data_IF_499901572915
#
_entry.id   IF_499901572915
#
_cell.length_a   1.000
_cell.length_b   1.000
_cell.length_c   1.000
_cell.angle_alpha   90.00
_cell.angle_beta   90.00
_cell.angle_gamma   90.00
#
_symmetry.space_group_name_H-M   'P 1'
#
loop_
_entity.id
_entity.type
_entity.pdbx_description
1 polymer ?
#
# COMPACT_ATOMS: atom_id res chain seq x y z
N UNK A 1 12.01 -7.52 -12.30
CA UNK A 1 10.61 -6.98 -11.60
C UNK A 1 10.07 -5.88 -12.04
N UNK A 2 11.29 -4.84 -11.72
CA UNK A 2 10.44 -3.40 -11.02
C UNK A 2 10.63 -2.54 -12.70
N UNK A 3 11.97 -2.93 -13.17
CA UNK A 3 11.40 -2.20 -15.07
C UNK A 3 10.35 -3.23 -15.52
N UNK A 4 10.46 -4.48 -15.94
CA UNK A 4 9.21 -5.27 -16.16
C UNK A 4 7.66 -4.60 -15.87
N UNK A 5 7.38 -4.00 -14.57
CA UNK A 5 6.53 -3.20 -13.81
C UNK A 5 6.11 -1.64 -14.24
N UNK A 6 7.12 -1.34 -14.69
CA UNK A 6 7.00 0.63 -14.66
C UNK A 6 7.80 0.99 -16.31
N UNK A 7 7.64 0.06 -17.00
CA UNK A 7 8.22 0.06 -18.37
C UNK A 7 7.33 0.78 -19.33
N UNK A 8 7.44 1.61 -19.74
CA UNK A 8 6.31 2.91 -20.73
C UNK A 8 6.76 2.64 -22.32
N UNK A 9 6.09 2.52 -22.93
CA UNK A 9 6.38 2.90 -24.43
C UNK A 9 7.13 3.87 -24.88
N UNK A 10 8.24 4.53 -25.24
CA UNK A 10 9.04 4.98 -25.66
C UNK A 10 8.53 5.95 -27.72
N UNK A 11 8.84 7.31 -27.36
CA UNK A 11 7.59 8.15 -29.11
C UNK A 11 8.83 7.24 -30.04
N UNK A 12 9.73 7.35 -29.93
CA UNK A 12 10.43 6.45 -31.06
C UNK A 12 10.61 4.87 -31.46
N UNK A 13 9.44 4.65 -30.18
CA UNK A 13 9.37 2.51 -30.49
C UNK A 13 7.82 2.12 -31.16
N UNK A 14 7.76 0.80 -32.00
CA UNK A 14 6.59 0.73 -32.61
C UNK A 14 5.99 -0.30 -31.10
N UNK A 15 4.85 -0.38 -30.95
CA UNK A 15 3.77 -1.59 -30.05
C UNK A 15 4.97 -2.71 -30.23
N UNK A 16 5.18 -3.31 -31.80
CA UNK A 16 5.18 -4.94 -31.53
C UNK A 16 6.93 -4.68 -31.16
N UNK A 17 7.70 -3.59 -30.86
CA UNK A 17 9.02 -3.76 -30.48
C UNK A 17 8.99 -3.27 -28.84
N UNK A 18 7.62 -2.32 -28.01
CA UNK A 18 7.59 -2.52 -27.38
C UNK A 18 6.95 -4.12 -26.49
N UNK A 19 6.57 -4.61 -27.11
CA UNK A 19 5.97 -5.92 -26.62
C UNK A 19 6.94 -7.12 -26.18
N UNK A 20 7.83 -6.99 -27.75
CA UNK A 20 9.27 -7.37 -27.37
C UNK A 20 9.89 -7.66 -26.29
N UNK A 21 9.96 -6.34 -25.97
CA UNK A 21 10.72 -5.30 -25.05
C UNK A 21 10.15 -6.08 -23.94
N UNK A 22 9.03 -6.15 -23.43
CA UNK A 22 8.07 -6.31 -22.16
C UNK A 22 8.20 -8.35 -22.22
N UNK A 23 8.31 -8.96 -22.98
CA UNK A 23 8.88 -10.02 -23.21
C UNK A 23 10.21 -10.72 -22.74
N UNK A 24 10.88 -10.31 -23.07
CA UNK A 24 12.87 -10.20 -22.76
C UNK A 24 12.71 -9.79 -20.84
N UNK A 25 12.18 -8.41 -20.44
CA UNK A 25 12.17 -8.30 -19.29
C UNK A 25 11.27 -8.97 -18.25
N UNK A 26 9.87 -9.66 -18.59
CA UNK A 26 9.60 -10.83 -18.51
C UNK A 26 10.31 -12.07 -17.78
N UNK A 27 10.65 -12.32 -19.13
CA UNK A 27 11.69 -13.42 -18.76
C UNK A 27 13.29 -13.65 -18.29
N UNK A 28 13.96 -12.65 -18.21
CA UNK A 28 14.76 -12.01 -17.36
C UNK A 28 14.81 -12.02 -15.90
N UNK A 29 12.84 -11.76 -15.71
CA UNK A 29 12.57 -11.77 -14.33
C UNK A 29 12.22 -13.03 -13.78
N UNK A 30 11.63 -14.12 -14.70
CA UNK A 30 11.60 -15.22 -14.43
C UNK A 30 13.11 -15.94 -14.21
N UNK A 31 13.77 -15.72 -14.97
CA UNK A 31 15.25 -16.51 -14.74
C UNK A 31 15.94 -15.54 -13.59
N UNK A 32 15.40 -14.57 -13.05
CA UNK A 32 16.73 -14.17 -11.69
C UNK A 32 15.61 -14.43 -10.70
N UNK A 33 14.28 -15.20 -10.45
CA UNK A 33 13.81 -15.48 -9.67
C UNK A 33 13.76 -16.90 -9.22
N UNK A 34 14.77 -17.81 -10.25
CA UNK A 34 15.24 -19.09 -9.79
C UNK A 34 13.59 -20.13 -9.86
N UNK A 35 12.82 -19.72 -10.11
CA UNK A 35 11.64 -20.62 -10.17
C UNK A 35 11.46 -21.45 -11.74
N UNK A 36 11.26 -22.64 -11.58
CA UNK A 36 10.89 -23.59 -12.47
C UNK A 36 9.99 -22.99 -13.92
N UNK A 37 9.88 -22.90 -15.24
CA UNK A 37 9.23 -23.15 -16.22
C UNK A 37 7.82 -23.90 -15.85
N UNK A 38 7.11 -23.89 -15.12
CA UNK A 38 6.26 -24.86 -14.75
C UNK A 38 4.91 -24.03 -14.18
N UNK A 39 3.76 -24.06 -14.58
CA UNK A 39 2.54 -22.89 -14.24
C UNK A 39 2.62 -22.60 -12.97
N UNK A 40 2.75 -23.47 -11.91
CA UNK A 40 2.14 -23.65 -10.31
C UNK A 40 3.18 -22.79 -9.79
N UNK A 41 4.94 -22.72 -10.61
CA UNK A 41 5.76 -21.99 -10.04
C UNK A 41 5.34 -20.40 -10.70
N UNK A 42 5.36 -19.95 -11.39
CA UNK A 42 4.73 -18.70 -12.14
C UNK A 42 4.25 -18.24 -11.34
N UNK A 43 2.64 -19.14 -11.13
CA UNK A 43 1.08 -18.98 -10.42
C UNK A 43 2.25 -18.27 -8.99
N UNK A 44 2.73 -19.18 -8.20
CA UNK A 44 2.92 -18.86 -6.76
C UNK A 44 4.20 -17.83 -6.77
N UNK A 45 5.26 -17.34 -8.17
CA UNK A 45 5.80 -15.99 -8.68
C UNK A 45 5.01 -15.16 -8.44
N UNK A 46 3.62 -15.01 -9.39
CA UNK A 46 2.98 -13.60 -9.44
C UNK A 46 1.95 -13.64 -8.12
N UNK A 47 1.38 -14.26 -7.07
CA UNK A 47 0.60 -14.34 -5.90
C UNK A 47 1.64 -13.82 -4.77
N UNK A 48 2.82 -14.29 -4.75
CA UNK A 48 4.11 -13.52 -4.04
C UNK A 48 3.89 -12.11 -4.22
N UNK A 49 4.69 -12.08 -5.39
CA UNK A 49 5.04 -10.48 -5.96
C UNK A 49 3.85 -9.32 -5.45
N UNK A 50 2.31 -10.12 -5.77
CA UNK A 50 1.19 -9.13 -5.65
C UNK A 50 1.04 -9.03 -4.56
N UNK A 51 1.12 -10.46 -3.19
CA UNK A 51 0.97 -10.23 -1.74
C UNK A 51 2.31 -8.98 -1.37
N UNK A 52 3.21 -8.97 -1.25
CA UNK A 52 4.24 -8.20 -1.40
C UNK A 52 4.03 -6.69 -1.37
N UNK A 53 3.32 -6.18 -2.54
CA UNK A 53 2.72 -5.42 -3.37
C UNK A 53 1.50 -4.64 -2.28
N UNK A 54 0.59 -5.57 -2.15
CA UNK A 54 -0.26 -5.31 -1.32
C UNK A 54 -0.13 -4.72 0.19
N UNK A 55 0.90 -5.60 1.10
CA UNK A 55 1.09 -5.19 2.12
C UNK A 55 1.74 -3.79 2.70
N UNK A 56 1.76 -3.18 4.15
CA UNK A 56 2.44 -2.11 4.48
C UNK A 56 4.35 -2.47 4.78
N UNK A 57 4.90 -1.31 4.78
CA UNK A 57 6.52 -1.26 4.77
C UNK A 57 7.05 -2.17 5.53
N UNK A 58 6.34 -2.12 6.81
CA UNK A 58 7.15 -2.92 7.73
C UNK A 58 7.15 -4.61 7.54
N UNK A 59 5.44 -4.74 7.53
CA UNK A 59 5.46 -6.12 7.24
C UNK A 59 6.29 -6.68 5.76
N UNK A 60 6.33 -5.73 4.90
CA UNK A 60 7.13 -6.52 3.35
C UNK A 60 8.61 -6.65 4.03
N UNK A 61 8.98 -5.69 4.85
CA UNK A 61 10.52 -6.00 5.14
C UNK A 61 10.55 -7.01 5.83
N UNK A 62 9.73 -7.13 7.06
CA UNK A 62 9.61 -8.32 8.08
C UNK A 62 9.78 -9.78 7.12
N UNK A 63 8.77 -9.85 5.90
CA UNK A 63 8.16 -11.12 5.27
C UNK A 63 9.80 -11.46 3.80
N UNK A 64 10.67 -10.50 3.79
CA UNK A 64 11.66 -10.49 3.04
C UNK A 64 12.78 -10.87 3.61
N UNK A 65 13.40 -10.76 5.13
CA UNK A 65 14.22 -10.93 5.65
C UNK A 65 14.20 -12.09 6.06
N UNK A 66 12.66 -13.10 6.17
CA UNK A 66 12.84 -14.57 6.64
C UNK A 66 12.83 -15.63 5.29
N UNK A 67 13.48 -14.94 3.99
CA UNK A 67 13.46 -15.91 2.93
C UNK A 67 12.65 -17.11 2.86
N UNK A 68 11.46 -16.12 2.72
CA UNK A 68 9.98 -17.28 2.54
C UNK A 68 9.99 -17.62 0.90
N UNK A 69 9.69 -18.60 0.48
CA UNK A 69 9.61 -18.88 -0.96
C UNK A 69 8.27 -19.72 -1.41
N UNK A 70 7.42 -19.42 -0.37
CA UNK A 70 5.60 -20.15 -1.03
C UNK A 70 4.46 -18.48 -0.49
N UNK A 71 3.90 -18.38 -1.12
CA UNK A 71 2.58 -17.50 -1.04
C UNK A 71 2.01 -18.03 0.50
N UNK A 72 1.73 -19.37 0.34
CA UNK A 72 1.57 -20.34 2.28
C UNK A 72 2.03 -19.70 3.30
N UNK A 73 3.30 -19.99 3.25
CA UNK A 73 4.03 -19.39 4.37
C UNK A 73 4.28 -17.61 4.23
N UNK A 74 4.54 -16.90 2.96
CA UNK A 74 4.28 -15.84 3.59
C UNK A 74 3.10 -15.21 4.25
N UNK A 75 1.72 -15.53 4.04
CA UNK A 75 0.45 -15.70 4.61
C UNK A 75 1.02 -15.61 6.14
N UNK A 76 1.21 -17.23 6.15
CA UNK A 76 1.28 -17.65 8.09
C UNK A 76 2.01 -16.66 8.61
N UNK A 77 3.58 -16.53 8.13
CA UNK A 77 4.55 -15.64 8.89
C UNK A 77 3.34 -13.76 9.10
N UNK A 78 2.65 -13.54 8.12
CA UNK A 78 1.84 -12.12 7.89
C UNK A 78 0.93 -12.45 9.22
N UNK A 79 0.62 -13.30 9.12
CA UNK A 79 -0.71 -13.41 10.24
C UNK A 79 0.51 -13.81 12.24
N UNK A 80 1.30 -14.47 12.10
CA UNK A 80 2.50 -14.26 13.34
C UNK A 80 2.69 -12.82 13.67
N UNK A 81 3.12 -11.94 12.85
CA UNK A 81 3.69 -10.85 12.68
C UNK A 81 2.55 -9.54 12.96
N UNK A 82 1.16 -9.99 12.42
CA UNK A 82 0.04 -8.78 12.71
C UNK A 82 -0.67 -9.24 14.07
N UNK A 83 -0.67 -10.08 14.53
CA UNK A 83 -1.08 -10.90 15.81
C UNK A 83 -0.44 -10.06 16.57
N UNK A 84 1.18 -10.10 16.89
CA UNK A 84 1.81 -9.92 17.33
C UNK A 84 2.14 -8.28 17.36
N UNK A 85 1.93 -7.14 16.21
CA UNK A 85 2.20 -5.80 15.88
C UNK A 85 0.87 -5.00 16.51
N UNK A 86 -0.54 -5.67 16.18
CA UNK A 86 -1.84 -5.49 16.56
C UNK A 86 -1.83 -4.76 14.73
N UNK A 87 -1.05 -5.13 13.65
CA UNK A 87 -1.08 -4.61 12.67
C UNK A 87 -1.96 -4.75 11.56
N UNK A 88 -3.47 -5.44 11.63
CA UNK A 88 -4.03 -6.09 11.19
C UNK A 88 -5.34 -4.87 10.24
N UNK A 89 -5.32 -4.52 9.39
CA UNK A 89 -6.14 -3.34 8.43
C UNK A 89 -6.96 -3.05 9.63
N UNK A 90 -6.99 -2.12 10.42
CA UNK A 90 -8.48 -2.07 10.87
C UNK A 90 -9.39 -1.04 10.27
N UNK A 91 -10.92 -1.23 10.32
CA UNK A 91 -11.78 -0.89 9.68
C UNK A 91 -11.58 0.51 9.75
N UNK A 92 -11.27 1.66 8.62
CA UNK A 92 -11.60 2.84 8.92
C UNK A 92 -13.24 3.55 8.93
N UNK A 93 -13.52 3.34 10.13
CA UNK A 93 -15.04 4.14 10.52
C UNK A 93 -15.43 5.47 9.55
N UNK A 94 -16.05 4.85 8.62
CA UNK A 94 -16.67 6.28 7.56
C UNK A 94 -18.02 6.83 8.86
N UNK A 95 -17.04 7.31 10.36
CA UNK A 95 -17.85 8.33 10.57
C UNK A 95 -17.58 9.75 9.78
N UNK A 96 -18.86 10.06 8.68
CA UNK A 96 -18.80 11.35 8.71
C UNK A 96 -19.18 12.10 9.76
N UNK A 97 -18.55 13.32 10.56
CA UNK A 97 -18.87 13.85 11.44
C UNK A 97 -20.44 14.87 10.74
N UNK A 98 -20.89 14.72 11.19
CA UNK A 98 -22.24 15.83 11.16
C UNK A 98 -22.42 17.19 10.95
N UNK A 99 -21.21 18.01 10.29
CA UNK A 99 -21.64 19.01 10.11
C UNK A 99 -22.95 19.91 10.91
N UNK A 100 -23.35 20.68 11.70
CA UNK A 100 -24.84 21.11 11.65
C UNK A 100 -24.94 22.24 10.59
N UNK A 101 -25.52 21.82 10.07
CA UNK A 101 -25.85 23.22 8.80
C UNK A 101 -26.50 24.73 9.88
N UNK A 102 -25.73 25.51 9.93
CA UNK A 102 -26.28 26.84 10.50
C UNK A 102 -27.39 27.32 9.53
N UNK A 103 -28.19 27.26 10.09
CA UNK A 103 -29.25 28.17 8.59
C UNK A 103 -28.55 29.82 8.75
N UNK A 104 -28.19 29.99 7.10
CA UNK A 104 -28.01 31.24 7.20
C UNK A 104 -29.06 32.62 7.76
N UNK A 105 -29.00 33.53 8.43
CA UNK A 105 -29.88 34.43 8.93
C UNK A 105 -28.86 35.89 9.21
N UNK A 106 -28.69 36.92 7.93
CA UNK A 106 -28.08 38.14 7.68
C UNK A 106 -27.40 38.59 8.97
N UNK A 107 -26.48 39.29 8.62
CA UNK A 107 -25.30 39.96 9.61
C UNK A 107 -26.23 41.31 10.16
N UNK A 108 -25.59 41.84 11.34
CA UNK A 108 -25.02 42.86 10.84
C UNK A 108 -23.81 43.27 11.77
N UNK A 109 -23.38 44.24 11.18
CA UNK A 109 -21.81 44.70 11.35
C UNK A 109 -20.93 45.28 12.37
N UNK A 110 -19.56 45.19 12.27
CA UNK A 110 -18.52 45.65 13.26
C UNK A 110 -18.15 45.87 14.51
N UNK A 111 -17.05 45.94 15.18
CA UNK A 111 -15.62 45.27 14.83
C UNK A 111 -14.79 45.02 15.91
N UNK A 112 -13.53 43.96 15.94
CA UNK A 112 -12.35 44.00 16.35
C UNK A 112 -12.22 44.20 18.25
N UNK A 113 -11.81 43.39 19.04
CA UNK A 113 -10.49 43.13 18.93
C UNK A 113 -10.43 42.10 20.09
N UNK A 114 -8.98 41.06 20.48
CA UNK A 114 -8.41 40.91 21.57
C UNK A 114 -8.84 39.19 22.25
N UNK A 115 -7.91 38.56 22.02
CA UNK A 115 -7.56 37.74 23.21
C UNK A 115 -8.76 37.04 23.95
N UNK A 116 -8.16 35.24 23.46
CA UNK A 116 -8.21 34.45 24.62
C UNK A 116 -7.37 33.15 23.95
N UNK A 117 -6.37 32.79 24.62
CA UNK A 117 -5.71 31.52 24.67
C UNK A 117 -6.86 30.57 25.46
N UNK A 118 -7.30 29.50 24.71
CA UNK A 118 -7.72 28.11 25.34
C UNK A 118 -7.01 26.95 25.18
N UNK A 119 -5.91 27.14 24.95
CA UNK A 119 -5.30 25.35 25.17
C UNK A 119 -6.02 24.57 25.95
N UNK A 120 -6.85 23.33 25.33
CA UNK A 120 -7.57 22.29 26.11
C UNK A 120 -6.52 21.31 26.35
N UNK A 121 -6.71 21.06 27.58
CA UNK A 121 -5.14 19.86 28.21
C UNK A 121 -6.40 18.62 27.75
N UNK A 122 -5.91 17.50 27.44
CA UNK A 122 -5.70 16.35 27.28
C UNK A 122 -5.76 15.92 28.94
N UNK A 123 -6.30 15.14 29.76
CA UNK A 123 -6.54 14.20 30.53
C UNK A 123 -5.58 13.76 31.31
N UNK A 124 -5.76 14.54 32.91
CA UNK A 124 -5.34 13.68 33.56
C UNK A 124 -6.97 12.79 34.64
N UNK A 125 -7.30 12.49 35.03
CA UNK A 125 -7.92 11.26 35.80
C UNK A 125 -7.54 9.85 35.86
N UNK A 126 -7.08 9.46 36.64
CA UNK A 126 -7.04 8.58 38.05
C UNK A 126 -6.14 7.13 37.45
#
# INVERSE_FOLDING_TARGET
RSEFRHIKITPNQNYMQFLTTLFRLFDSWIDSAEVDHAFESLRDLMVRDQFLSSVNSDLRIFIKERNIHTAAEMAQAADIYACAHNNYPKERSRYKPVVPKQSEGSEPSIPRNSTAFTVKCFNCNE
#
